data_IF_769571469008
#
_entry.id   IF_769571469008
#
_cell.length_a   1.000
_cell.length_b   1.000
_cell.length_c   1.000
_cell.angle_alpha   90.00
_cell.angle_beta   90.00
_cell.angle_gamma   90.00
#
_symmetry.space_group_name_H-M   'P 1'
#
loop_
_entity.id
_entity.type
_entity.pdbx_description
1 polymer ?
#
# COMPACT_ATOMS: atom_id res chain seq x y z
N UNK A 1 -16.06 12.42 18.98
CA UNK A 1 -14.62 11.94 19.51
C UNK A 1 -14.27 11.20 18.41
N UNK A 2 -13.44 12.04 17.76
CA UNK A 2 -12.71 11.79 16.59
C UNK A 2 -12.16 10.45 15.99
N UNK A 3 -12.35 9.95 14.85
CA UNK A 3 -12.08 8.91 14.65
C UNK A 3 -10.44 8.97 14.16
N UNK A 4 -9.40 9.06 14.80
CA UNK A 4 -8.11 8.89 14.45
C UNK A 4 -7.61 8.23 13.68
N UNK A 5 -7.19 8.56 12.83
CA UNK A 5 -6.06 7.64 11.51
C UNK A 5 -5.16 7.62 12.27
N UNK A 6 -4.77 6.39 12.57
CA UNK A 6 -3.43 5.66 13.39
C UNK A 6 -2.42 5.91 12.13
N UNK A 7 -2.19 7.55 11.66
CA UNK A 7 -0.85 7.45 10.86
C UNK A 7 0.00 6.74 12.67
N UNK A 8 0.85 6.00 12.07
CA UNK A 8 2.28 5.95 13.65
C UNK A 8 3.12 6.80 12.83
N UNK A 9 2.29 8.40 13.46
CA UNK A 9 2.89 9.21 13.17
C UNK A 9 4.89 9.84 13.73
N UNK A 10 5.22 8.18 14.39
CA UNK A 10 6.05 7.80 15.01
C UNK A 10 7.31 7.51 13.53
N UNK A 11 7.04 8.00 12.48
CA UNK A 11 7.76 7.86 11.33
C UNK A 11 8.87 8.74 11.30
N UNK A 12 9.95 8.57 11.34
CA UNK A 12 11.24 9.51 11.41
C UNK A 12 11.55 9.68 9.89
N UNK A 13 10.75 11.14 9.56
CA UNK A 13 11.56 11.30 8.46
C UNK A 13 12.54 12.63 8.23
N UNK A 14 12.79 13.25 9.23
CA UNK A 14 13.78 14.54 9.48
C UNK A 14 14.88 14.55 8.69
N UNK A 15 15.37 13.73 8.04
CA UNK A 15 16.47 13.42 7.16
C UNK A 15 16.30 13.30 5.57
N UNK A 16 14.51 13.43 5.29
CA UNK A 16 13.82 13.62 3.95
C UNK A 16 13.95 12.27 3.28
N UNK A 17 14.84 11.28 3.84
CA UNK A 17 14.31 9.87 2.98
C UNK A 17 13.53 9.12 3.85
N UNK A 18 12.63 9.04 2.96
CA UNK A 18 11.33 7.76 3.33
C UNK A 18 11.39 6.49 3.38
N UNK A 19 12.15 5.99 2.81
CA UNK A 19 12.38 4.57 2.03
C UNK A 19 14.23 4.33 1.96
N UNK A 20 14.67 3.43 2.70
CA UNK A 20 16.46 3.33 2.89
C UNK A 20 16.60 2.13 2.51
N UNK A 21 16.93 1.11 1.34
CA UNK A 21 17.39 0.27 1.48
C UNK A 21 19.22 0.06 1.20
N UNK A 22 20.04 -1.27 1.92
CA UNK A 22 21.82 -1.09 1.94
C UNK A 22 21.67 -2.23 1.75
N UNK A 23 22.60 -2.62 0.60
CA UNK A 23 23.23 -3.67 0.97
C UNK A 23 22.68 -5.42 0.49
N UNK A 24 20.61 -5.02 -0.01
CA UNK A 24 19.93 -6.01 -0.13
C UNK A 24 20.19 -7.09 -0.86
N UNK A 25 20.50 -8.52 -0.62
CA UNK A 25 20.78 -9.42 -1.30
C UNK A 25 19.86 -10.72 -0.85
N UNK A 26 19.01 -10.99 -2.17
CA UNK A 26 17.84 -12.09 -2.44
C UNK A 26 18.84 -12.99 -3.01
N UNK A 27 18.67 -14.34 -2.59
CA UNK A 27 19.12 -15.21 -3.54
C UNK A 27 17.68 -16.64 -3.31
N UNK A 28 17.70 -17.18 -4.58
CA UNK A 28 16.38 -18.21 -4.89
C UNK A 28 17.78 -19.37 -5.26
N UNK A 29 17.27 -20.49 -4.88
CA UNK A 29 18.36 -21.69 -5.32
C UNK A 29 19.29 -21.59 -5.82
N UNK A 30 20.06 -20.74 -5.21
CA UNK A 30 21.45 -20.26 -5.73
C UNK A 30 21.54 -19.15 -7.06
N UNK A 31 20.24 -18.39 -7.62
CA UNK A 31 20.24 -17.49 -8.25
C UNK A 31 19.90 -16.48 -7.22
N UNK A 32 20.82 -15.32 -7.64
CA UNK A 32 20.97 -13.94 -7.05
C UNK A 32 19.89 -12.76 -7.64
N UNK A 33 18.61 -12.68 -7.34
CA UNK A 33 17.57 -11.90 -7.24
C UNK A 33 17.79 -10.54 -7.42
N UNK A 34 18.42 -10.11 -6.30
CA UNK A 34 19.14 -8.91 -5.45
C UNK A 34 20.12 -8.83 -5.28
N UNK A 35 21.59 -8.26 -5.62
CA UNK A 35 22.62 -8.33 -5.69
C UNK A 35 22.93 -6.62 -4.87
N UNK A 36 23.57 -6.67 -3.19
CA UNK A 36 23.53 -5.74 -2.97
C UNK A 36 23.42 -4.28 -3.30
N UNK A 37 21.49 -4.73 -3.28
CA UNK A 37 20.97 -3.47 -3.91
C UNK A 37 20.81 -2.11 -2.74
N UNK A 38 21.16 -1.12 -3.48
CA UNK A 38 21.27 0.40 -2.32
C UNK A 38 20.07 0.96 -3.28
N UNK A 39 19.20 1.68 -2.75
CA UNK A 39 17.92 2.40 -2.99
C UNK A 39 17.36 3.39 -2.07
N UNK A 40 17.31 4.52 -2.29
CA UNK A 40 16.83 5.63 -1.02
C UNK A 40 15.84 6.32 -1.72
N UNK A 41 14.72 6.25 -1.00
CA UNK A 41 13.64 7.36 -1.73
C UNK A 41 13.47 8.54 -0.68
N UNK A 42 13.08 9.88 -1.15
CA UNK A 42 12.45 10.92 -0.53
C UNK A 42 11.32 11.09 -0.21
N UNK A 43 10.93 11.81 1.24
CA UNK A 43 9.56 12.00 1.50
C UNK A 43 8.81 12.75 0.17
N UNK A 44 7.74 12.17 -0.22
CA UNK A 44 7.28 13.46 -1.50
C UNK A 44 7.95 12.78 -2.71
N UNK A 45 8.76 12.16 -2.88
CA UNK A 45 9.49 11.49 -4.52
C UNK A 45 8.36 10.66 -5.04
N UNK A 46 8.57 10.81 -6.60
CA UNK A 46 7.46 9.96 -7.42
C UNK A 46 8.64 9.22 -8.13
N UNK A 47 9.43 7.86 -7.92
CA UNK A 47 10.14 7.35 -8.33
C UNK A 47 10.10 6.30 -9.30
N UNK A 48 10.59 5.93 -10.11
CA UNK A 48 10.16 4.81 -11.49
C UNK A 48 10.96 4.20 -11.67
N UNK A 49 10.74 2.75 -11.66
CA UNK A 49 11.68 2.07 -11.65
C UNK A 49 11.92 0.87 -13.30
N UNK A 50 13.00 0.81 -13.72
CA UNK A 50 12.32 0.26 -15.02
C UNK A 50 13.69 -0.77 -15.32
N UNK A 51 13.22 -1.79 -16.19
CA UNK A 51 14.19 -3.08 -16.24
C UNK A 51 13.57 -4.51 -17.12
N UNK A 52 13.94 -5.16 -17.63
CA UNK A 52 13.85 -6.20 -18.16
C UNK A 52 13.23 -7.48 -17.31
N UNK A 53 12.36 -8.36 -17.48
CA UNK A 53 11.90 -9.15 -16.65
C UNK A 53 12.41 -10.11 -16.01
N UNK A 54 12.77 -10.43 -14.80
CA UNK A 54 13.76 -10.73 -13.59
C UNK A 54 14.66 -10.30 -13.60
N UNK A 55 14.25 -8.42 -13.81
CA UNK A 55 15.48 -7.86 -12.71
C UNK A 55 15.34 -7.45 -11.49
N UNK A 56 14.78 -8.42 -10.93
CA UNK A 56 14.64 -8.00 -9.33
C UNK A 56 13.57 -7.10 -8.54
N UNK A 57 12.47 -6.58 -9.66
CA UNK A 57 11.61 -5.47 -8.81
C UNK A 57 10.78 -5.85 -8.65
N UNK A 58 9.96 -7.08 -8.46
CA UNK A 58 9.14 -7.64 -7.70
C UNK A 58 9.56 -8.37 -6.46
N UNK A 59 10.74 -8.65 -6.63
CA UNK A 59 11.37 -9.21 -5.55
C UNK A 59 11.70 -8.18 -4.73
N UNK A 60 12.38 -6.87 -4.71
CA UNK A 60 12.67 -5.30 -4.50
C UNK A 60 11.33 -5.34 -3.39
N UNK A 61 10.14 -4.95 -4.19
CA UNK A 61 8.95 -5.06 -3.78
C UNK A 61 8.49 -5.69 -2.74
N UNK A 62 8.79 -6.96 -2.63
CA UNK A 62 8.38 -8.31 -2.00
C UNK A 62 9.58 -7.95 -0.76
N UNK A 63 10.70 -7.40 -0.99
CA UNK A 63 11.38 -7.35 0.59
C UNK A 63 11.11 -6.08 1.12
N UNK A 64 10.54 -5.16 0.41
CA UNK A 64 9.76 -3.92 1.14
C UNK A 64 8.81 -4.33 2.17
N UNK A 65 7.32 -4.84 1.19
CA UNK A 65 6.47 -5.82 2.21
C UNK A 65 6.53 -6.54 3.06
N UNK A 66 7.55 -7.25 3.07
CA UNK A 66 8.09 -8.15 4.15
C UNK A 66 7.83 -10.04 3.46
N UNK A 67 7.11 -9.81 2.32
CA UNK A 67 6.56 -11.21 1.97
C UNK A 67 8.04 -11.88 1.55
N UNK A 68 9.40 -11.35 1.11
CA UNK A 68 10.56 -11.96 1.24
C UNK A 68 11.33 -11.04 2.21
N UNK A 69 12.55 -12.36 2.97
CA UNK A 69 13.55 -11.77 4.08
C UNK A 69 14.40 -11.95 2.87
N UNK A 70 15.45 -10.34 2.81
CA UNK A 70 16.88 -10.70 2.68
C UNK A 70 18.01 -11.62 2.97
N UNK A 71 18.58 -11.80 2.40
CA UNK A 71 20.05 -12.93 2.69
C UNK A 71 20.78 -12.10 3.68
N UNK A 72 21.20 -10.63 3.25
CA UNK A 72 21.72 -9.82 3.60
C UNK A 72 21.16 -8.40 3.58
N UNK A 73 21.90 -6.88 4.28
CA UNK A 73 21.39 -6.15 4.10
C UNK A 73 20.23 -5.55 5.18
N UNK A 74 19.86 -4.61 4.77
CA UNK A 74 18.96 -4.08 5.79
C UNK A 74 17.76 -2.81 4.98
N UNK A 75 16.70 -2.74 5.34
CA UNK A 75 15.74 -1.93 4.97
C UNK A 75 14.77 -1.38 6.08
N UNK A 76 14.69 -0.08 5.65
CA UNK A 76 14.18 0.89 6.70
C UNK A 76 13.25 1.92 6.31
N UNK A 77 12.15 2.23 6.65
CA UNK A 77 11.05 2.71 6.73
C UNK A 77 10.72 4.06 7.87
N UNK A 78 11.06 4.98 7.20
CA UNK A 78 11.63 6.39 7.91
C UNK A 78 12.89 6.06 8.02
N UNK A 79 13.54 6.28 9.45
CA UNK A 79 14.87 6.35 10.41
C UNK A 79 14.25 5.07 11.59
N UNK A 80 13.29 4.71 11.77
CA UNK A 80 13.20 3.95 13.01
C UNK A 80 12.45 2.71 12.92
N UNK A 81 11.70 2.18 11.23
CA UNK A 81 11.72 0.96 10.97
C UNK A 81 12.29 0.09 10.22
N UNK A 82 13.13 -0.80 10.47
CA UNK A 82 13.56 -2.02 10.59
C UNK A 82 13.03 -3.03 9.82
N UNK A 83 12.22 -2.95 8.40
CA UNK A 83 11.30 -3.41 7.96
C UNK A 83 11.62 -5.38 7.54
N UNK A 84 12.85 -5.79 7.47
CA UNK A 84 13.76 -6.64 7.91
C UNK A 84 13.06 -7.48 9.05
N UNK A 85 12.72 -7.04 10.53
CA UNK A 85 11.82 -7.40 11.33
C UNK A 85 10.65 -7.30 11.62
N UNK A 86 9.92 -6.50 10.68
CA UNK A 86 8.65 -6.36 11.24
C UNK A 86 8.15 -7.51 9.70
N UNK A 87 6.49 -7.93 10.37
CA UNK A 87 6.03 -8.81 9.53
C UNK A 87 5.37 -8.26 8.29
N UNK A 88 4.33 -8.82 7.46
CA UNK A 88 3.32 -7.86 6.66
C UNK A 88 2.85 -7.25 6.90
N UNK A 89 1.39 -7.61 7.81
CA UNK A 89 0.77 -6.95 8.85
C UNK A 89 1.22 -5.28 9.56
N UNK A 90 2.43 -5.60 10.00
CA UNK A 90 3.31 -4.15 10.74
C UNK A 90 3.34 -3.07 9.56
N UNK A 91 4.17 -4.05 8.54
CA UNK A 91 4.67 -3.29 7.53
C UNK A 91 3.61 -3.10 7.16
N UNK A 92 1.84 -2.91 6.51
CA UNK A 92 0.81 -2.23 6.15
C UNK A 92 0.38 -1.31 6.96
N UNK A 93 0.43 -1.58 8.17
CA UNK A 93 0.00 -0.69 9.33
C UNK A 93 0.88 0.29 9.82
N UNK A 94 1.92 0.32 9.09
CA UNK A 94 3.00 1.69 9.19
C UNK A 94 2.85 2.36 8.00
N UNK A 95 2.06 1.99 7.45
CA UNK A 95 1.75 2.87 6.12
C UNK A 95 2.46 2.63 4.56
N UNK A 96 2.40 1.65 4.38
CA UNK A 96 3.33 0.66 3.08
C UNK A 96 2.06 0.49 2.01
N UNK A 97 1.49 0.68 1.56
CA UNK A 97 0.21 0.19 0.32
C UNK A 97 1.49 -0.46 -1.10
N UNK A 98 0.57 -1.48 -1.18
CA UNK A 98 1.33 -2.11 -2.60
C UNK A 98 0.02 -2.70 -3.33
N UNK A 99 0.12 -2.53 -4.71
CA UNK A 99 -0.62 -2.48 -5.49
C UNK A 99 -0.05 -4.08 -6.15
N UNK A 100 -1.61 -5.49 -5.97
CA UNK A 100 -0.84 -7.06 -7.29
C UNK A 100 -0.79 -6.67 -8.23
N UNK A 101 -0.42 -7.33 -8.91
CA UNK A 101 -0.54 -7.12 -10.13
C UNK A 101 -2.20 -8.29 -10.74
N UNK A 102 -2.62 -8.29 -10.23
CA UNK A 102 -4.16 -9.16 -10.06
C UNK A 102 -4.97 -8.60 -9.47
N UNK A 103 -6.04 -8.05 -10.18
CA UNK A 103 -7.33 -7.15 -9.42
C UNK A 103 -7.56 -8.04 -8.34
N UNK A 104 -7.77 -7.31 -7.05
CA UNK A 104 -8.41 -7.72 -5.83
C UNK A 104 -9.70 -6.83 -5.32
N UNK A 105 -10.05 -6.76 -6.16
CA UNK A 105 -11.88 -5.98 -6.14
C UNK A 105 -12.68 -7.39 -5.88
N UNK A 106 -13.59 -6.50 -4.79
CA UNK A 106 -14.74 -7.33 -4.31
C UNK A 106 -15.57 -7.19 -5.60
N UNK A 107 -15.99 -7.95 -6.20
CA UNK A 107 -16.76 -7.96 -7.89
C UNK A 107 -18.18 -7.65 -7.56
N UNK A 108 -18.89 -8.53 -6.80
CA UNK A 108 -20.33 -8.27 -6.03
C UNK A 108 -20.49 -7.36 -5.24
N UNK A 109 -19.50 -6.53 -4.95
CA UNK A 109 -20.13 -5.08 -4.32
C UNK A 109 -19.77 -3.79 -5.20
N UNK A 110 -20.68 -2.54 -4.82
CA UNK A 110 -20.37 -1.41 -5.85
C UNK A 110 -18.75 -0.66 -5.52
N UNK A 111 -18.31 -0.04 -6.49
CA UNK A 111 -17.75 1.02 -6.50
C UNK A 111 -17.20 1.59 -4.89
N UNK A 112 -18.41 2.23 -4.55
CA UNK A 112 -17.88 2.85 -3.03
C UNK A 112 -18.05 1.50 -1.70
N UNK A 113 -18.38 0.53 -1.95
CA UNK A 113 -18.41 -0.46 -1.05
C UNK A 113 -16.92 -1.22 -0.78
N UNK A 114 -16.26 -1.00 -2.21
CA UNK A 114 -14.72 -1.90 -2.06
C UNK A 114 -14.24 -0.97 -1.39
N UNK A 115 -14.10 0.44 -1.66
CA UNK A 115 -13.28 1.73 -0.84
C UNK A 115 -13.73 1.76 0.55
N UNK A 116 -15.10 1.56 0.86
CA UNK A 116 -15.60 1.16 2.30
C UNK A 116 -14.55 0.16 2.89
N UNK A 117 -14.86 -0.92 2.41
CA UNK A 117 -13.90 -2.17 2.86
C UNK A 117 -12.48 -1.57 2.71
N UNK A 118 -11.82 -0.87 2.47
CA UNK A 118 -10.78 -0.92 2.39
C UNK A 118 -9.91 -0.20 3.42
N UNK A 119 -10.66 0.91 3.63
CA UNK A 119 -11.06 1.65 5.22
C UNK A 119 -10.14 1.08 6.64
N UNK A 120 -9.22 1.77 6.69
CA UNK A 120 -8.69 1.56 8.03
C UNK A 120 -9.04 1.75 8.86
N UNK A 121 -10.37 0.90 9.60
CA UNK A 121 -10.90 1.41 10.45
C UNK A 121 -10.43 0.51 11.54
N UNK A 122 -10.65 0.52 13.05
CA UNK A 122 -10.42 -0.51 13.92
C UNK A 122 -11.73 -1.12 13.91
N UNK A 123 -11.33 -2.55 13.72
CA UNK A 123 -12.86 -3.56 13.02
C UNK A 123 -12.71 -4.47 14.38
N UNK A 124 -13.12 -3.52 15.43
CA UNK A 124 -13.79 -4.29 16.46
C UNK A 124 -15.06 -4.84 16.00
N UNK A 125 -15.33 -6.25 16.21
CA UNK A 125 -16.58 -7.15 15.37
C UNK A 125 -17.85 -6.84 15.90
N UNK A 126 -17.82 -5.83 17.19
CA UNK A 126 -19.26 -5.37 17.67
C UNK A 126 -19.00 -3.78 16.88
N UNK A 127 -18.54 -3.05 16.50
CA UNK A 127 -18.22 -2.16 15.95
C UNK A 127 -19.01 -1.87 14.55
N UNK A 128 -18.80 -2.92 13.71
CA UNK A 128 -18.59 -3.39 12.43
C UNK A 128 -20.14 -3.64 12.33
N UNK A 129 -20.88 -4.61 13.23
CA UNK A 129 -22.13 -4.21 13.36
C UNK A 129 -23.25 -2.91 13.23
N UNK A 130 -22.75 -2.15 14.41
CA UNK A 130 -23.46 -0.98 14.46
C UNK A 130 -22.99 0.22 13.83
N UNK A 131 -21.97 -0.02 13.23
CA UNK A 131 -21.67 1.60 12.93
C UNK A 131 -22.14 2.03 11.61
N UNK A 132 -22.60 3.20 11.26
CA UNK A 132 -22.64 3.83 10.11
C UNK A 132 -21.25 4.77 9.87
N UNK A 133 -20.70 5.16 8.31
CA UNK A 133 -19.70 6.03 8.05
C UNK A 133 -19.93 7.45 8.66
N UNK A 134 -18.89 7.66 9.38
CA UNK A 134 -18.62 8.93 9.47
C UNK A 134 -18.87 9.98 7.75
N UNK A 135 -19.07 11.10 8.32
CA UNK A 135 -19.12 11.99 7.50
C UNK A 135 -17.89 12.14 7.11
N UNK A 136 -16.69 12.60 7.45
CA UNK A 136 -15.15 12.63 7.42
C UNK A 136 -14.66 11.46 6.36
N UNK A 137 -15.28 10.25 7.16
CA UNK A 137 -15.16 8.61 5.97
C UNK A 137 -15.68 8.99 4.58
N UNK A 138 -17.07 9.41 4.54
CA UNK A 138 -17.68 9.53 2.90
C UNK A 138 -16.92 10.54 2.22
N UNK A 139 -16.41 11.74 3.09
CA UNK A 139 -15.75 12.86 1.99
C UNK A 139 -14.36 12.75 1.28
N UNK A 140 -13.47 11.09 2.30
CA UNK A 140 -12.48 10.73 1.47
C UNK A 140 -12.77 9.97 0.83
N UNK A 141 -14.07 9.28 0.79
CA UNK A 141 -14.14 7.88 0.04
C UNK A 141 -14.58 8.49 -1.32
N UNK A 142 -15.26 9.64 -1.16
CA UNK A 142 -15.94 10.92 -2.49
C UNK A 142 -14.58 11.33 -3.11
N UNK A 143 -13.96 11.95 -2.48
CA UNK A 143 -12.65 12.42 -2.51
C UNK A 143 -11.67 11.40 -3.56
N UNK A 144 -11.11 10.39 -2.81
CA UNK A 144 -10.73 9.46 -3.88
C UNK A 144 -11.77 8.68 -5.48
N UNK A 145 -12.14 8.82 -5.16
CA UNK A 145 -13.58 8.39 -6.34
C UNK A 145 -13.64 9.63 -7.38
N UNK A 146 -13.52 10.89 -6.91
CA UNK A 146 -12.71 11.66 -7.94
C UNK A 146 -11.84 11.69 -8.38
N UNK A 147 -10.37 11.20 -7.79
CA UNK A 147 -9.17 10.90 -7.65
C UNK A 147 -9.11 10.18 -8.61
N UNK A 148 -9.60 9.09 -8.57
CA UNK A 148 -9.16 7.84 -9.50
C UNK A 148 -10.11 7.95 -10.63
N UNK A 149 -11.19 8.82 -10.70
CA UNK A 149 -12.57 8.83 -11.92
C UNK A 149 -13.23 7.92 -12.16
N UNK A 150 -13.89 7.72 -11.08
CA UNK A 150 -14.88 6.62 -11.08
C UNK A 150 -16.27 7.14 -10.07
N UNK A 151 -16.27 8.24 -10.05
CA UNK A 151 -17.60 9.27 -9.38
C UNK A 151 -18.85 8.55 -9.49
N UNK A 152 -18.82 8.58 -11.10
CA UNK A 152 -20.41 8.25 -11.67
C UNK A 152 -20.61 7.09 -11.46
N UNK A 153 -19.67 6.21 -11.42
CA UNK A 153 -19.68 4.78 -11.35
C UNK A 153 -20.12 4.30 -9.74
N UNK A 154 -20.04 5.00 -8.55
CA UNK A 154 -20.42 4.86 -7.25
C UNK A 154 -21.10 3.61 -6.76
N UNK A 155 -22.36 3.83 -7.40
CA UNK A 155 -22.91 2.44 -7.10
C UNK A 155 -23.13 1.13 -8.14
N UNK A 156 -22.45 1.28 -8.84
CA UNK A 156 -22.06 0.10 -10.34
C UNK A 156 -20.74 -0.86 -9.31
N UNK A 157 -21.82 -2.11 -9.64
CA UNK A 157 -20.99 -3.34 -8.99
C UNK A 157 -19.28 -3.42 -9.65
N UNK A 158 -18.25 -3.78 -8.73
CA UNK A 158 -16.94 -3.63 -9.71
C UNK A 158 -16.82 -4.61 -10.57
N UNK A 159 -17.93 -5.94 -10.54
CA UNK A 159 -18.05 -6.78 -11.65
C UNK A 159 -18.16 -5.89 -12.50
N UNK A 160 -18.71 -4.93 -13.17
CA UNK A 160 -19.43 -4.76 -14.28
C UNK A 160 -18.64 -3.54 -14.96
N UNK A 161 -17.18 -3.25 -14.23
CA UNK A 161 -15.80 -2.38 -14.56
C UNK A 161 -15.48 -2.69 -15.66
N UNK A 162 -15.19 -1.93 -16.60
CA UNK A 162 -14.11 -2.79 -17.52
C UNK A 162 -12.63 -2.95 -16.42
N UNK A 163 -11.39 -3.32 -16.97
CA UNK A 163 -10.19 -4.34 -16.69
C UNK A 163 -9.76 -2.40 -16.09
N UNK A 164 -9.62 -1.82 -16.92
CA UNK A 164 -8.71 -0.08 -16.64
C UNK A 164 -9.64 0.08 -15.25
N UNK A 165 -11.01 0.25 -15.37
CA UNK A 165 -11.46 0.36 -14.26
C UNK A 165 -11.50 0.05 -12.96
N UNK A 166 -11.21 -1.11 -12.99
CA UNK A 166 -10.93 -2.10 -11.75
C UNK A 166 -9.21 -2.30 -11.72
N UNK A 167 -8.93 -1.71 -12.08
CA UNK A 167 -6.77 -1.71 -11.97
C UNK A 167 -7.33 0.02 -11.17
N UNK A 168 -8.18 1.44 -12.06
CA UNK A 168 -8.40 2.42 -10.59
C UNK A 168 -9.02 2.25 -9.47
N UNK A 169 -10.12 1.01 -9.50
CA UNK A 169 -10.62 1.14 -8.29
C UNK A 169 -9.44 0.69 -7.07
N UNK A 170 -8.55 -0.30 -7.80
CA UNK A 170 -7.72 -0.94 -6.82
C UNK A 170 -6.47 0.12 -6.17
N UNK A 171 -6.64 0.92 -7.04
CA UNK A 171 -5.98 1.76 -6.56
C UNK A 171 -6.27 3.31 -5.44
N UNK A 172 -7.63 3.43 -5.55
CA UNK A 172 -8.66 4.12 -5.00
C UNK A 172 -8.87 3.51 -3.70
N UNK A 173 -8.89 2.34 -3.44
CA UNK A 173 -8.72 1.36 -2.33
C UNK A 173 -7.18 1.47 -1.44
N UNK A 174 -6.59 1.32 -1.98
CA UNK A 174 -4.72 1.68 -1.30
C UNK A 174 -5.02 3.62 -0.75
N UNK A 175 -5.33 4.13 -1.66
CA UNK A 175 -5.90 5.81 -1.53
C UNK A 175 -6.17 5.96 -0.13
N UNK A 176 -7.47 5.63 -0.12
CA UNK A 176 -8.51 5.35 0.87
C UNK A 176 -7.64 4.83 2.32
N UNK A 177 -6.65 4.27 2.35
CA UNK A 177 -5.88 4.02 3.69
C UNK A 177 -4.62 4.67 4.11
N UNK A 178 -4.78 5.89 3.00
CA UNK A 178 -3.69 6.91 3.47
C UNK A 178 -2.38 6.52 3.43
N UNK A 179 -1.73 5.79 2.43
CA UNK A 179 -0.44 5.54 2.94
C UNK A 179 0.41 6.43 2.52
N UNK A 180 1.48 6.32 3.38
CA UNK A 180 3.21 7.04 3.57
C UNK A 180 3.51 7.05 2.35
N UNK A 181 3.72 5.85 1.99
CA UNK A 181 4.45 4.96 0.59
C UNK A 181 3.32 4.01 -0.22
N UNK A 182 3.59 4.12 -1.28
CA UNK A 182 2.71 3.81 -2.33
C UNK A 182 3.79 2.85 -3.40
N UNK A 183 3.67 1.44 -3.74
CA UNK A 183 3.96 0.90 -4.59
C UNK A 183 3.09 0.70 -5.25
N UNK A 184 3.42 0.46 -6.78
CA UNK A 184 2.13 0.42 -8.19
C UNK A 184 3.15 -0.56 -8.73
#
# INVERSE_FOLDING_TARGET
MTGVHIKDDSIDTTHGCILYIEGVTVSFDGFKALNDLNLYIDDGELRCIIGPNGAGKTTMMDVITGKTRPDKGAVFFGQNHDLTKMNEYEISHAGIGRKFQKPTVFQNHTVFENLELALHTRKDVWQTLTRSLTRVQIDTIEKDMETIGLKDQKNLRAGLLSHGQKQWLEIGMLLVQDPRLLLI
#
